data_IF_798609650682
#
_entry.id   IF_798609650682
#
_cell.length_a   1.000
_cell.length_b   1.000
_cell.length_c   1.000
_cell.angle_alpha   90.00
_cell.angle_beta   90.00
_cell.angle_gamma   90.00
#
_symmetry.space_group_name_H-M   'P 1'
#
loop_
_entity.id
_entity.type
_entity.pdbx_description
1 polymer ?
#
# COMPACT_ATOMS: atom_id res chain seq x y z
N UNK A 1 -4.63 6.15 14.39
CA UNK A 1 -3.86 7.57 13.60
C UNK A 1 -2.97 7.16 12.64
N UNK A 2 -2.33 7.63 11.55
CA UNK A 2 -1.23 7.99 10.88
C UNK A 2 -0.32 9.05 11.34
N UNK A 3 0.80 9.02 10.36
CA UNK A 3 2.47 9.99 10.71
C UNK A 3 2.08 11.23 10.24
N UNK A 4 0.97 11.58 9.22
CA UNK A 4 0.13 12.37 8.72
C UNK A 4 -1.35 13.79 9.21
N UNK A 5 -0.97 15.06 9.39
CA UNK A 5 -1.98 15.63 10.01
C UNK A 5 -2.92 15.71 8.71
N UNK A 6 -3.80 15.32 8.74
CA UNK A 6 -4.62 14.53 6.62
C UNK A 6 -5.51 15.61 6.73
N UNK A 7 -5.84 16.66 7.83
CA UNK A 7 -6.86 17.68 7.23
C UNK A 7 -5.70 19.05 6.75
N UNK A 8 -4.96 19.51 7.30
CA UNK A 8 -3.52 20.32 7.01
C UNK A 8 -2.90 20.30 5.87
N UNK A 9 -2.63 18.62 5.39
CA UNK A 9 -1.74 18.59 4.09
C UNK A 9 -2.37 17.88 3.04
N UNK A 10 -3.89 17.77 2.96
CA UNK A 10 -4.33 17.39 1.92
C UNK A 10 -5.40 18.24 1.12
N UNK A 11 -4.77 19.68 1.03
CA UNK A 11 -5.35 20.78 0.19
C UNK A 11 -4.34 20.96 -0.62
N UNK A 12 -2.97 20.75 0.22
CA UNK A 12 -1.56 21.39 -0.24
C UNK A 12 -1.31 19.75 -1.32
N UNK A 13 -1.50 19.14 -1.52
CA UNK A 13 -1.01 17.65 -2.22
C UNK A 13 -2.09 16.96 -3.04
N UNK A 14 -1.50 16.68 -4.07
CA UNK A 14 -2.79 16.12 -5.16
C UNK A 14 -2.70 14.51 -5.33
N UNK A 15 -2.07 14.08 -4.15
CA UNK A 15 -3.09 13.15 -3.86
C UNK A 15 -2.53 12.86 -2.68
N UNK A 16 -3.11 11.80 -1.76
CA UNK A 16 -2.94 11.52 -0.36
C UNK A 16 -3.91 10.13 0.43
N UNK A 17 -3.15 9.65 0.76
CA UNK A 17 -3.70 8.11 1.56
C UNK A 17 -4.16 8.13 2.86
N UNK A 18 -5.75 8.25 3.13
CA UNK A 18 -5.86 8.11 4.04
C UNK A 18 -5.30 7.30 5.22
N UNK A 19 -5.21 7.35 6.63
CA UNK A 19 -5.20 6.54 7.41
C UNK A 19 -6.62 6.08 8.91
N UNK A 20 -7.28 5.63 8.55
CA UNK A 20 -7.42 4.01 8.20
C UNK A 20 -7.40 3.63 6.88
N UNK A 21 -7.23 2.98 6.22
CA UNK A 21 -7.67 2.52 4.94
C UNK A 21 -6.23 2.93 3.91
N UNK A 22 -5.59 3.28 4.02
CA UNK A 22 -4.15 3.29 3.39
C UNK A 22 -3.73 2.04 2.34
N UNK A 23 -2.05 2.20 3.11
CA UNK A 23 -0.98 1.06 2.41
C UNK A 23 -1.07 -0.31 3.61
N UNK A 24 -2.09 -0.48 3.96
CA UNK A 24 -2.11 -1.38 5.20
C UNK A 24 -2.73 -2.75 4.40
N UNK A 25 -4.12 -2.94 3.74
CA UNK A 25 -4.69 -3.79 2.75
C UNK A 25 -3.75 -3.76 1.77
N UNK A 26 -2.87 -2.74 1.04
CA UNK A 26 -1.79 -3.11 -0.07
C UNK A 26 -1.02 -3.77 0.01
N UNK A 27 -0.17 -4.11 1.39
CA UNK A 27 0.66 -4.44 1.61
C UNK A 27 0.50 -6.22 2.11
N UNK A 28 -0.90 -6.56 2.40
CA UNK A 28 -1.42 -7.88 2.21
C UNK A 28 -1.47 -8.06 0.55
N UNK A 29 -2.13 -7.23 0.51
CA UNK A 29 -2.44 -8.11 -1.21
C UNK A 29 -0.86 -8.02 -2.48
N UNK A 30 -0.22 -7.24 -1.58
CA UNK A 30 1.37 -7.61 -2.17
C UNK A 30 1.67 -8.91 -2.07
N UNK A 31 2.05 -8.94 -0.75
CA UNK A 31 2.53 -10.25 -0.06
C UNK A 31 1.52 -11.39 -1.00
N UNK A 32 0.50 -11.42 -1.17
CA UNK A 32 -0.27 -12.55 -1.69
C UNK A 32 0.08 -12.60 -3.28
N UNK A 33 0.47 -11.91 -3.99
CA UNK A 33 1.17 -11.73 -4.96
C UNK A 33 2.20 -11.97 -5.35
N UNK A 34 3.18 -12.21 -4.24
CA UNK A 34 4.50 -12.37 -4.41
C UNK A 34 4.50 -13.49 -4.15
N UNK A 35 3.91 -14.23 -3.14
CA UNK A 35 3.44 -15.89 -3.05
C UNK A 35 3.05 -16.31 -4.34
N UNK A 36 2.20 -15.82 -4.99
CA UNK A 36 1.66 -16.37 -6.17
C UNK A 36 2.48 -16.38 -7.03
N UNK A 37 3.50 -15.26 -7.45
CA UNK A 37 3.94 -15.53 -8.16
C UNK A 37 5.33 -16.54 -8.08
N UNK A 38 6.01 -16.62 -6.84
CA UNK A 38 7.01 -17.73 -6.37
C UNK A 38 6.80 -18.86 -6.65
N UNK A 39 5.32 -19.07 -6.56
CA UNK A 39 4.77 -20.56 -6.74
C UNK A 39 4.53 -21.06 -8.11
N UNK A 40 4.44 -19.80 -9.27
CA UNK A 40 3.95 -19.97 -10.72
C UNK A 40 5.44 -19.73 -10.77
N UNK A 41 7.03 -19.97 -10.24
CA UNK A 41 8.22 -19.62 -10.58
C UNK A 41 8.65 -18.55 -11.68
N UNK A 42 8.10 -17.69 -11.33
CA UNK A 42 7.83 -16.59 -12.48
C UNK A 42 9.54 -15.67 -12.46
N UNK A 43 9.40 -15.65 -11.02
CA UNK A 43 10.31 -14.57 -10.48
C UNK A 43 11.82 -15.04 -10.32
N UNK A 44 11.99 -16.40 -10.13
CA UNK A 44 13.34 -17.45 -10.03
C UNK A 44 13.32 -18.56 -11.01
N UNK A 45 14.34 -17.73 -12.08
CA UNK A 45 13.73 -19.32 -12.99
C UNK A 45 16.00 -19.80 -12.23
#
# INVERSE_FOLDING_TARGET
TGDVKFDEVAPKCSFITPVPGGVGPMTIVSLMKNTLLAGKKAIYQ
#
